data_IF_118240299798
#
_entry.id   IF_118240299798
#
_cell.length_a   1.000
_cell.length_b   1.000
_cell.length_c   1.000
_cell.angle_alpha   90.00
_cell.angle_beta   90.00
_cell.angle_gamma   90.00
#
_symmetry.space_group_name_H-M   'P 1'
#
loop_
_entity.id
_entity.type
_entity.pdbx_description
1 polymer ?
#
# COMPACT_ATOMS: atom_id res chain seq x y z
N UNK A 1 0.04 -12.21 13.21
CA UNK A 1 -0.05 -11.26 13.84
C UNK A 1 -0.92 -10.10 13.29
N UNK A 2 -1.70 -9.47 13.46
CA UNK A 2 -2.40 -8.54 13.14
C UNK A 2 -1.39 -7.21 13.14
N UNK A 3 -0.98 -7.33 14.05
CA UNK A 3 -0.31 -6.07 14.69
C UNK A 3 1.22 -6.14 13.77
N UNK A 4 1.56 -7.18 13.33
CA UNK A 4 2.69 -7.00 12.50
C UNK A 4 2.73 -6.61 11.44
N UNK A 5 0.75 -7.21 10.80
CA UNK A 5 0.81 -6.85 9.38
C UNK A 5 -0.03 -5.58 9.34
N UNK A 6 -0.17 -4.80 10.43
CA UNK A 6 -0.52 -2.87 10.50
C UNK A 6 0.96 -2.45 10.07
N UNK A 7 1.76 -3.06 10.74
CA UNK A 7 3.44 -2.59 10.20
C UNK A 7 3.48 -2.49 9.32
N UNK A 8 3.29 -3.58 8.36
CA UNK A 8 3.96 -3.58 7.28
C UNK A 8 2.87 -2.80 6.13
N UNK A 9 1.28 -2.62 6.31
CA UNK A 9 0.23 -1.65 6.02
C UNK A 9 1.01 -0.01 6.03
N UNK A 10 1.35 0.25 6.98
CA UNK A 10 1.77 1.40 7.28
C UNK A 10 3.46 1.89 6.53
N UNK A 11 4.35 0.93 6.99
CA UNK A 11 5.14 1.44 6.01
C UNK A 11 5.49 1.00 4.52
N UNK A 12 4.69 0.21 3.94
CA UNK A 12 4.49 0.05 2.77
C UNK A 12 4.11 1.01 1.81
N UNK A 13 2.52 1.76 2.67
CA UNK A 13 2.14 3.10 2.38
C UNK A 13 3.05 3.91 2.14
N UNK A 14 3.81 4.54 2.92
CA UNK A 14 4.54 5.64 3.52
C UNK A 14 5.15 5.37 2.30
N UNK A 15 5.92 4.28 1.94
CA UNK A 15 6.97 4.05 0.69
C UNK A 15 6.54 4.03 -0.15
N UNK A 16 5.31 3.83 -0.49
CA UNK A 16 4.51 4.29 -1.97
C UNK A 16 4.50 5.90 -2.48
N UNK A 17 3.43 6.35 -1.83
CA UNK A 17 3.37 7.57 -1.44
C UNK A 17 4.65 8.62 -1.81
N UNK A 18 6.22 8.50 -0.79
CA UNK A 18 6.99 8.42 -0.88
C UNK A 18 7.91 8.71 -1.81
N UNK A 19 8.11 7.53 -2.52
CA UNK A 19 8.62 7.08 -4.46
C UNK A 19 7.79 8.04 -5.17
N UNK A 20 6.16 8.12 -5.10
CA UNK A 20 5.90 8.72 -5.93
C UNK A 20 5.73 10.48 -5.82
N UNK A 21 6.00 10.65 -4.88
CA UNK A 21 6.46 11.96 -4.72
C UNK A 21 7.73 12.27 -5.32
N UNK A 22 8.73 11.78 -5.08
CA UNK A 22 10.19 11.93 -5.22
C UNK A 22 10.49 11.44 -7.01
N UNK A 23 9.41 10.97 -7.67
CA UNK A 23 9.57 10.43 -9.05
C UNK A 23 8.61 11.64 -9.80
N UNK A 24 8.06 12.59 -9.05
CA UNK A 24 7.55 14.04 -9.66
C UNK A 24 5.81 14.01 -9.86
N UNK A 25 5.55 12.53 -9.56
CA UNK A 25 4.06 12.28 -8.82
C UNK A 25 3.18 12.09 -10.56
N UNK A 26 4.10 11.22 -11.43
CA UNK A 26 4.02 10.46 -12.46
C UNK A 26 2.04 10.20 -12.82
N UNK A 27 1.89 9.37 -11.62
CA UNK A 27 0.35 8.69 -11.86
C UNK A 27 -0.22 9.64 -10.99
N UNK A 28 -1.59 9.80 -11.59
CA UNK A 28 -2.59 10.54 -10.77
C UNK A 28 -2.64 10.06 -8.96
N UNK A 29 -3.29 10.89 -8.50
CA UNK A 29 -3.72 10.20 -7.49
C UNK A 29 -4.62 9.37 -6.99
N UNK A 30 -5.46 9.34 -8.06
CA UNK A 30 -6.56 7.92 -8.38
C UNK A 30 -5.73 6.79 -8.43
N UNK A 31 -4.87 7.24 -9.82
CA UNK A 31 -4.20 5.82 -10.31
C UNK A 31 -3.36 5.12 -8.81
N UNK A 32 -2.42 5.84 -7.93
CA UNK A 32 -1.68 5.94 -6.65
C UNK A 32 -2.98 5.44 -5.26
N UNK A 33 -3.78 5.86 -5.22
CA UNK A 33 -4.74 5.07 -4.51
C UNK A 33 -5.39 3.91 -5.01
N UNK A 34 -6.01 3.59 -6.28
CA UNK A 34 -6.32 2.34 -6.18
C UNK A 34 -5.36 1.54 -6.56
N UNK A 35 -3.85 1.73 -7.09
CA UNK A 35 -2.68 1.06 -6.87
C UNK A 35 -2.52 0.66 -4.97
N UNK A 36 -2.13 1.47 -4.49
CA UNK A 36 -2.45 1.05 -2.65
C UNK A 36 -3.45 0.02 -2.47
N UNK A 37 -4.59 0.43 -2.72
CA UNK A 37 -5.87 -0.24 -2.18
C UNK A 37 -6.09 -1.58 -2.19
N UNK A 38 -5.65 -1.95 -4.07
CA UNK A 38 -5.63 -3.46 -4.75
C UNK A 38 -4.09 -3.93 -3.68
N UNK A 39 -3.21 -3.77 -3.37
CA UNK A 39 -1.93 -4.18 -2.96
C UNK A 39 -2.48 -4.38 -1.80
N UNK A 40 -3.18 -3.51 -0.42
CA UNK A 40 -3.72 -3.78 0.71
C UNK A 40 -4.46 -4.98 0.51
N UNK A 41 -5.57 -4.83 0.00
CA UNK A 41 -6.80 -5.72 -0.21
C UNK A 41 -6.02 -7.30 -0.62
N UNK A 42 -5.03 -7.40 -1.55
CA UNK A 42 -4.03 -8.51 -1.61
C UNK A 42 -3.30 -8.73 -0.64
N UNK A 43 -2.73 -8.23 0.21
CA UNK A 43 -2.13 -8.98 1.28
C UNK A 43 -3.16 -9.08 2.34
N UNK A 44 -4.03 -8.68 2.29
CA UNK A 44 -5.23 -9.05 3.57
C UNK A 44 -5.99 -10.07 3.40
N UNK A 45 -6.35 -10.25 1.73
CA UNK A 45 -6.65 -11.37 1.74
C UNK A 45 -5.64 -13.01 1.97
N UNK A 46 -4.33 -12.61 1.63
CA UNK A 46 -3.44 -13.64 1.52
C UNK A 46 -3.01 -14.03 3.40
N UNK A 47 -2.85 -12.78 4.10
CA UNK A 47 -2.69 -13.00 5.77
C UNK A 47 -3.88 -13.24 6.26
N UNK A 48 -5.31 -13.02 6.47
CA UNK A 48 -6.11 -13.91 6.98
C UNK A 48 -6.99 -14.44 6.79
N UNK A 49 -6.66 -15.27 5.18
CA UNK A 49 -7.24 -16.38 4.80
C UNK A 49 -6.99 -17.57 5.46
N UNK A 50 -8.15 -18.13 5.88
CA UNK A 50 -8.11 -19.34 6.64
C UNK A 50 -7.81 -20.24 5.54
#
# INVERSE_FOLDING_TARGET
DSEYFFEFITYGLIGIIKKWLDNGMPQTEEEIARMSSDAVLSLARSFFAA
#
